data_IF_844735071612
#
_entry.id   IF_844735071612
#
_cell.length_a   1.000
_cell.length_b   1.000
_cell.length_c   1.000
_cell.angle_alpha   90.00
_cell.angle_beta   90.00
_cell.angle_gamma   90.00
#
_symmetry.space_group_name_H-M   'P 1'
#
loop_
_entity.id
_entity.type
_entity.pdbx_description
1 polymer ?
#
# COMPACT_ATOMS: atom_id res chain seq x y z
N UNK A 1 -4.21 -3.04 1.64
CA UNK A 1 -4.27 -2.03 0.76
C UNK A 1 -2.79 -1.39 0.08
N UNK A 2 -2.22 -1.80 -1.55
CA UNK A 2 -0.77 -1.15 -2.32
C UNK A 2 -0.96 -0.56 -2.67
N UNK A 3 0.16 0.34 -2.41
CA UNK A 3 1.12 1.32 -3.05
C UNK A 3 2.31 1.75 -3.57
N UNK A 4 2.81 1.59 -4.02
CA UNK A 4 4.46 2.40 -4.58
C UNK A 4 4.82 3.33 -3.74
N UNK A 5 6.51 2.87 -3.60
CA UNK A 5 7.31 4.24 -3.49
C UNK A 5 8.87 3.48 -4.03
N UNK A 6 9.32 4.09 -4.89
CA UNK A 6 10.47 3.55 -5.59
C UNK A 6 11.62 2.26 -4.80
N UNK A 7 10.73 1.56 -5.67
CA UNK A 7 10.95 0.15 -5.31
C UNK A 7 10.59 -0.73 -3.97
N UNK A 8 9.96 -0.31 -3.23
CA UNK A 8 8.88 -0.52 -2.15
C UNK A 8 7.98 -0.71 -2.76
N UNK A 9 6.68 -1.85 -2.19
CA UNK A 9 5.46 -2.21 -2.37
C UNK A 9 5.30 -2.30 -0.65
N UNK A 10 3.99 -1.94 -0.45
CA UNK A 10 3.72 -2.18 1.45
C UNK A 10 2.08 -2.60 1.12
N UNK A 11 1.87 -3.95 1.73
CA UNK A 11 0.40 -3.84 2.34
C UNK A 11 0.10 -3.00 3.44
N UNK A 12 -0.94 -2.31 3.61
CA UNK A 12 -1.26 -1.49 4.65
C UNK A 12 -2.62 -1.63 5.08
N UNK A 13 -3.53 -1.95 6.48
CA UNK A 13 -4.23 -1.99 6.92
C UNK A 13 -5.33 -0.79 6.88
N UNK A 14 -6.61 -1.10 6.29
CA UNK A 14 -7.65 0.19 5.78
C UNK A 14 -8.12 0.73 6.93
N UNK A 15 -7.94 0.18 8.47
CA UNK A 15 -8.81 1.22 9.09
C UNK A 15 -7.16 1.29 9.92
N UNK A 16 -6.82 0.62 10.38
CA UNK A 16 -6.00 1.17 11.72
C UNK A 16 -4.23 1.57 10.98
N UNK A 17 -3.95 1.69 9.78
CA UNK A 17 -2.81 2.22 9.19
C UNK A 17 -1.01 1.65 9.22
N UNK A 18 -1.17 0.58 9.88
CA UNK A 18 -0.05 -0.45 10.51
C UNK A 18 0.13 -0.90 8.80
N UNK A 19 1.35 -1.39 8.56
CA UNK A 19 1.68 -1.95 7.40
C UNK A 19 1.94 -3.57 7.46
N UNK A 20 1.38 -4.10 6.76
CA UNK A 20 1.30 -5.80 7.21
C UNK A 20 2.04 -6.80 6.76
N UNK A 21 2.16 -5.99 5.29
CA UNK A 21 2.92 -6.72 4.03
C UNK A 21 4.42 -5.89 2.99
N UNK A 22 5.53 -6.33 2.95
CA UNK A 22 6.07 -5.40 2.32
C UNK A 22 7.12 -6.04 1.56
N UNK A 23 7.28 -5.92 0.48
CA UNK A 23 8.03 -6.48 -1.10
C UNK A 23 8.69 -5.82 -1.44
N UNK A 24 9.69 -5.72 -1.99
CA UNK A 24 10.98 -5.02 -2.89
C UNK A 24 11.43 -5.78 -4.16
N UNK A 25 11.34 -4.67 -4.91
CA UNK A 25 11.04 -5.28 -6.26
C UNK A 25 12.32 -4.72 -7.12
N UNK A 26 12.92 -5.54 -8.23
CA UNK A 26 13.86 -4.45 -9.15
C UNK A 26 12.75 -3.85 -9.89
N UNK A 27 13.43 -2.20 -10.23
CA UNK A 27 12.92 -1.52 -11.01
C UNK A 27 12.24 -1.62 -12.55
N UNK A 28 12.81 -2.86 -13.42
CA UNK A 28 12.33 -3.74 -13.89
C UNK A 28 11.08 -4.56 -13.76
N UNK A 29 11.13 -5.01 -13.05
CA UNK A 29 9.59 -6.00 -12.87
C UNK A 29 8.49 -4.84 -12.26
N UNK A 30 7.08 -5.14 -13.32
CA UNK A 30 6.37 -4.15 -12.99
C UNK A 30 5.25 -4.72 -11.57
N UNK A 31 5.19 -3.71 -10.94
CA UNK A 31 4.29 -3.63 -9.37
C UNK A 31 3.15 -4.28 -9.32
N UNK A 32 2.31 -4.80 -10.19
CA UNK A 32 1.63 -5.75 -10.60
C UNK A 32 1.80 -6.88 -10.42
N UNK A 33 3.42 -7.50 -10.23
CA UNK A 33 3.61 -8.50 -9.98
C UNK A 33 4.21 -8.94 -8.41
N UNK A 34 3.94 -7.93 -7.81
CA UNK A 34 3.94 -7.89 -6.34
C UNK A 34 2.77 -8.05 -5.81
N UNK A 35 1.78 -7.85 -6.16
CA UNK A 35 0.19 -7.98 -5.70
C UNK A 35 0.30 -9.67 -4.53
N UNK A 36 0.52 -10.38 -5.11
CA UNK A 36 0.00 -11.78 -4.80
C UNK A 36 0.78 -11.53 -3.59
N UNK A 37 2.19 -11.12 -3.54
CA UNK A 37 3.04 -11.13 -2.24
C UNK A 37 2.24 -10.18 -1.10
N UNK A 38 1.68 -9.36 -1.72
CA UNK A 38 0.94 -8.01 -0.26
C UNK A 38 -0.09 -8.68 -0.24
N UNK A 39 -1.01 -9.65 -0.30
CA UNK A 39 -1.98 -9.70 0.07
C UNK A 39 -2.03 -11.26 1.30
N UNK A 40 -2.54 -10.86 2.08
CA UNK A 40 -2.26 -11.81 3.63
C UNK A 40 -3.28 -12.78 3.23
N UNK A 41 -4.75 -12.75 2.31
CA UNK A 41 -5.57 -13.77 2.24
C UNK A 41 -6.66 -13.64 3.46
N UNK A 42 -6.44 -12.70 4.56
CA UNK A 42 -7.81 -12.24 4.82
C UNK A 42 -8.73 -11.10 4.63
N UNK A 43 -7.68 -10.44 3.59
CA UNK A 43 -8.57 -9.09 3.00
C UNK A 43 -10.30 -9.24 2.89
N UNK A 44 -11.03 -8.50 2.85
CA UNK A 44 -12.59 -7.92 2.56
C UNK A 44 -12.53 -7.09 2.12
N UNK A 45 -11.93 -6.08 1.60
CA UNK A 45 -11.83 -5.37 0.36
C UNK A 45 -9.49 -4.82 -0.02
N UNK A 46 -9.78 -4.64 -1.03
CA UNK A 46 -8.67 -4.10 -2.02
C UNK A 46 -8.32 -3.05 -2.09
N UNK A 47 -8.05 -1.90 -1.87
CA UNK A 47 -8.02 -0.39 -2.11
C UNK A 47 -6.37 -0.65 -3.36
N UNK A 48 -6.96 -0.04 -4.74
CA UNK A 48 -5.74 -0.15 -5.36
C UNK A 48 -6.08 1.10 -6.27
N UNK A 49 -4.83 2.00 -6.89
CA UNK A 49 -4.81 2.95 -7.76
C UNK A 49 -5.20 1.90 -9.48
N UNK A 50 -5.73 3.46 -10.05
CA UNK A 50 -5.82 2.50 -11.54
C UNK A 50 -4.96 2.12 -12.49
N UNK A 51 -3.68 1.81 -12.35
CA UNK A 51 -2.96 1.14 -12.71
C UNK A 51 -2.85 -0.62 -12.67
N UNK A 52 -3.82 -0.67 -11.79
CA UNK A 52 -3.89 -2.10 -11.36
C UNK A 52 -5.34 -2.54 -12.02
N UNK A 53 -5.99 -1.78 -13.03
CA UNK A 53 -7.16 -2.84 -13.76
C UNK A 53 -6.55 -3.57 -14.56
N UNK A 54 -7.80 -4.26 -14.29
CA UNK A 54 -7.22 -6.31 -15.20
C UNK A 54 -7.00 -6.69 -13.86
N UNK A 55 -6.26 -6.90 -12.88
CA UNK A 55 -6.02 -7.75 -11.93
C UNK A 55 -7.13 -7.89 -10.96
N UNK A 56 -7.98 -7.79 -11.29
CA UNK A 56 -9.35 -8.51 -10.59
C UNK A 56 -9.08 -10.18 -10.27
N UNK A 57 -8.22 -10.68 -10.92
CA UNK A 57 -8.05 -12.27 -11.16
C UNK A 57 -7.24 -12.67 -10.05
N UNK A 58 -6.33 -11.73 -9.97
CA UNK A 58 -5.07 -11.88 -8.87
C UNK A 58 -5.93 -11.41 -7.90
N UNK A 59 -6.23 -10.46 -7.62
CA UNK A 59 -7.06 -10.01 -6.12
C UNK A 59 -8.01 -11.27 -5.76
N UNK A 60 -8.83 -11.84 -6.54
CA UNK A 60 -9.95 -12.59 -6.50
C UNK A 60 -9.11 -14.83 -6.03
N UNK A 61 -8.11 -14.35 -6.35
CA UNK A 61 -7.75 -15.43 -6.24
C UNK A 61 -6.85 -15.35 -4.64
N UNK A 62 -6.98 -14.53 -3.69
CA UNK A 62 -6.40 -14.42 -2.14
C UNK A 62 -8.84 -14.78 -1.78
N UNK A 63 -8.82 -14.73 -0.71
CA UNK A 63 -10.03 -15.63 -0.02
C UNK A 63 -11.32 -15.18 -0.87
N UNK A 64 -11.63 -16.30 -1.08
CA UNK A 64 -13.58 -16.37 -1.68
C UNK A 64 -14.41 -15.43 -1.37
N UNK A 65 -14.31 -14.15 -1.02
CA UNK A 65 -15.33 -12.75 -0.96
C UNK A 65 -14.18 -11.12 -0.91
N UNK A 66 -13.30 -11.39 -1.71
CA UNK A 66 -12.60 -10.03 -1.83
C UNK A 66 -13.39 -9.08 -2.61
N UNK A 67 -13.67 -8.17 -1.95
CA UNK A 67 -14.28 -6.69 -2.69
C UNK A 67 -12.75 -6.17 -3.43
N UNK A 68 -12.77 -6.19 -4.99
CA UNK A 68 -11.68 -5.37 -5.61
C UNK A 68 -12.78 -3.94 -5.48
N UNK A 69 -11.48 -2.89 -5.28
CA UNK A 69 -12.23 -1.41 -4.70
C UNK A 69 -10.84 -0.59 -5.86
N UNK A 70 -10.39 -1.33 -6.76
CA UNK A 70 -9.69 -0.51 -8.09
C UNK A 70 -10.41 0.86 -8.70
N UNK A 71 -10.23 2.00 -8.21
CA UNK A 71 -9.96 3.07 -8.59
C UNK A 71 -10.16 2.88 -10.88
N UNK A 72 -10.93 3.60 -11.26
CA UNK A 72 -11.50 3.36 -12.67
C UNK A 72 -11.13 5.16 -13.60
N UNK A 73 -11.13 4.29 -14.82
CA UNK A 73 -10.67 5.87 -15.44
C UNK A 73 -12.18 6.32 -15.36
N UNK A 74 -12.02 7.43 -14.55
CA UNK A 74 -13.41 8.73 -14.85
C UNK A 74 -13.81 9.73 -16.06
N UNK A 75 -12.52 10.12 -16.54
CA UNK A 75 -12.73 10.93 -17.98
C UNK A 75 -12.42 9.82 -19.31
N UNK A 76 -13.33 10.26 -20.09
CA UNK A 76 -12.98 9.46 -21.73
C UNK A 76 -13.10 10.66 -22.46
N UNK A 77 -12.33 10.96 -23.12
CA UNK A 77 -12.36 12.23 -24.53
C UNK A 77 -13.25 13.42 -23.68
N UNK A 78 -13.93 14.13 -23.94
CA UNK A 78 -14.57 14.78 -23.38
C UNK A 78 -15.64 15.21 -22.24
N UNK A 79 -16.26 13.66 -22.18
CA UNK A 79 -17.26 13.42 -20.75
C UNK A 79 -16.22 12.40 -19.68
N UNK A 80 -17.29 12.79 -18.77
CA UNK A 80 -16.51 12.65 -17.50
C UNK A 80 -17.84 11.75 -16.66
N UNK A 81 -17.36 11.02 -16.20
CA UNK A 81 -18.54 10.31 -14.99
C UNK A 81 -18.46 11.01 -13.67
N UNK A 82 -19.49 11.98 -13.82
CA UNK A 82 -19.35 12.16 -12.38
C UNK A 82 -19.49 11.50 -11.25
N UNK A 83 -19.89 10.19 -11.16
CA UNK A 83 -20.72 9.29 -9.80
C UNK A 83 -19.74 8.88 -10.08
N UNK A 84 -18.75 7.97 -10.57
CA UNK A 84 -17.42 7.51 -11.22
C UNK A 84 -16.23 8.21 -10.36
N UNK A 85 -16.73 9.34 -10.57
CA UNK A 85 -15.32 10.38 -9.68
C UNK A 85 -15.87 10.43 -8.26
N UNK A 86 -16.54 10.54 -7.45
CA UNK A 86 -17.61 10.77 -6.54
C UNK A 86 -17.07 9.53 -5.78
N UNK A 87 -16.96 8.40 -6.57
CA UNK A 87 -16.40 6.57 -5.87
C UNK A 87 -14.99 6.89 -5.83
N UNK A 88 -14.53 7.23 -6.70
CA UNK A 88 -12.79 7.24 -6.78
C UNK A 88 -12.38 8.28 -5.50
N UNK A 89 -13.30 8.99 -5.56
CA UNK A 89 -12.80 10.20 -3.99
C UNK A 89 -12.73 9.85 -2.77
N UNK A 90 -13.80 8.95 -2.72
CA UNK A 90 -13.52 8.10 -1.75
C UNK A 90 -12.84 7.11 -1.61
N UNK A 91 -12.65 6.29 -2.29
CA UNK A 91 -11.37 5.27 -2.24
C UNK A 91 -9.96 5.95 -2.16
N UNK A 92 -9.76 7.20 -2.56
CA UNK A 92 -8.59 7.79 -2.71
C UNK A 92 -8.29 8.44 -1.37
N UNK A 93 -9.60 8.41 -0.55
CA UNK A 93 -9.53 8.96 0.98
C UNK A 93 -9.11 7.86 1.35
N UNK A 94 -9.12 6.52 1.23
CA UNK A 94 -8.77 5.45 2.23
C UNK A 94 -7.00 5.13 1.79
N UNK A 95 -6.68 5.93 0.36
CA UNK A 95 -5.62 5.52 0.25
C UNK A 95 -4.53 6.63 0.42
N UNK A 96 -4.81 7.56 1.11
CA UNK A 96 -3.74 8.31 1.76
C UNK A 96 -3.44 8.15 2.91
N UNK A 97 -4.26 6.84 3.51
CA UNK A 97 -3.45 6.11 4.37
C UNK A 97 -1.98 5.27 4.33
N UNK A 98 -1.59 4.92 3.46
CA UNK A 98 -0.57 4.53 2.81
C UNK A 98 0.41 5.66 2.52
N UNK A 99 0.09 6.98 1.78
CA UNK A 99 0.85 8.50 1.45
C UNK A 99 1.23 8.62 2.88
N UNK A 100 0.75 8.62 3.89
CA UNK A 100 0.92 9.00 5.20
C UNK A 100 2.16 8.28 5.82
N UNK A 101 1.94 6.92 5.46
CA UNK A 101 3.06 5.64 6.33
C UNK A 101 4.65 5.96 5.47
N UNK A 102 4.30 6.26 3.84
CA UNK A 102 5.46 6.51 3.03
C UNK A 102 5.91 8.09 3.51
N UNK A 103 4.78 9.32 3.90
CA UNK A 103 5.61 10.62 4.45
C UNK A 103 6.86 10.31 6.00
N UNK A 104 5.88 9.38 6.84
CA UNK A 104 6.60 9.07 7.94
C UNK A 104 8.21 8.25 7.63
N UNK A 105 8.48 7.45 6.38
CA UNK A 105 8.85 6.31 6.37
C UNK A 105 10.40 7.95 5.62
N UNK A 106 9.93 8.51 4.58
CA UNK A 106 10.77 9.29 4.56
C UNK A 106 11.41 11.08 5.17
N UNK A 107 10.13 11.50 5.50
CA UNK A 107 10.50 12.41 6.24
C UNK A 107 10.63 12.22 8.00
N UNK A 108 10.91 11.12 8.78
CA UNK A 108 10.90 10.52 9.96
C UNK A 108 11.85 10.05 10.09
N UNK A 109 11.50 9.17 9.74
CA UNK A 109 12.65 7.83 9.65
C UNK A 109 14.19 7.98 8.43
N UNK A 110 14.17 9.22 7.76
CA UNK A 110 15.38 9.83 6.44
C UNK A 110 15.30 8.32 5.62
N UNK A 111 14.02 7.69 5.19
CA UNK A 111 14.95 6.78 4.12
C UNK A 111 14.36 7.24 2.80
N UNK A 112 15.97 8.15 2.21
CA UNK A 112 15.68 8.99 1.28
C UNK A 112 15.96 8.67 -0.10
N UNK A 113 17.31 7.24 0.71
CA UNK A 113 18.29 6.78 -0.71
C UNK A 113 18.07 5.44 0.01
N UNK A 114 18.04 4.60 -1.29
CA UNK A 114 18.46 3.02 -0.58
C UNK A 114 20.24 3.24 -0.62
N UNK A 115 20.97 2.48 0.52
CA UNK A 115 22.36 2.30 0.93
C UNK A 115 23.12 1.17 1.04
N UNK A 116 22.11 0.23 0.57
CA UNK A 116 23.00 -1.00 0.29
C UNK A 116 23.38 -1.65 -1.28
N UNK A 117 24.27 -2.02 -1.42
CA UNK A 117 24.28 -3.01 -2.71
C UNK A 117 23.50 -3.89 -2.77
N UNK A 118 22.45 -4.28 -3.83
CA UNK A 118 21.44 -5.90 -3.42
C UNK A 118 20.39 -5.46 -2.58
N UNK A 119 19.57 -6.22 -3.69
CA UNK A 119 17.95 -5.91 -3.12
C UNK A 119 17.67 -6.80 -1.83
N UNK A 120 18.10 -7.67 -1.44
CA UNK A 120 18.03 -8.94 -0.32
C UNK A 120 18.46 -7.28 1.30
N UNK A 121 18.98 -6.77 0.64
CA UNK A 121 19.97 -5.79 1.85
C UNK A 121 19.07 -4.70 1.94
N UNK A 122 18.83 -4.12 1.04
CA UNK A 122 17.69 -2.95 0.85
C UNK A 122 16.37 -3.50 1.50
N UNK A 123 15.63 -4.71 1.54
CA UNK A 123 14.43 -5.52 2.13
C UNK A 123 14.53 -5.44 3.08
N UNK A 124 15.63 -5.90 3.83
CA UNK A 124 15.55 -5.92 5.11
C UNK A 124 16.04 -4.86 5.85
N UNK A 125 16.48 -3.76 5.29
CA UNK A 125 16.64 -2.29 6.32
C UNK A 125 15.03 -1.83 5.92
N UNK A 126 14.80 -2.25 5.12
CA UNK A 126 13.33 -1.71 4.93
C UNK A 126 11.94 -2.26 5.69
N UNK A 127 12.02 -3.77 5.86
CA UNK A 127 11.26 -4.38 6.65
C UNK A 127 11.59 -3.91 8.22
N UNK A 128 12.80 -3.65 8.64
CA UNK A 128 13.08 -2.89 10.02
C UNK A 128 12.26 -1.78 10.28
N UNK A 129 12.91 -0.63 9.04
CA UNK A 129 11.96 0.65 8.85
C UNK A 129 10.43 0.51 9.44
N UNK A 130 9.47 -0.57 8.91
CA UNK A 130 8.16 -0.49 8.81
C UNK A 130 7.87 -1.10 10.22
N UNK A 131 8.65 -2.07 11.10
CA UNK A 131 7.82 -2.30 12.07
C UNK A 131 8.39 -1.41 13.25
N UNK A 132 9.69 -0.42 13.21
CA UNK A 132 9.82 0.56 13.84
C UNK A 132 8.64 1.52 13.92
N UNK A 133 8.33 1.58 12.17
CA UNK A 133 7.10 2.75 12.12
C UNK A 133 5.72 2.25 12.45
N UNK A 134 5.80 1.06 12.65
CA UNK A 134 3.99 0.47 13.23
C UNK A 134 4.24 0.42 14.86
N UNK A 135 5.35 0.56 15.50
CA UNK A 135 5.63 1.15 16.95
C UNK A 135 5.55 2.76 16.91
N UNK A 136 5.93 3.39 16.12
CA UNK A 136 5.41 4.53 16.29
C UNK A 136 4.12 5.22 15.78
N UNK A 137 3.76 4.89 14.81
CA UNK A 137 1.99 4.75 14.73
C UNK A 137 1.09 4.72 15.88
N UNK A 138 1.44 3.72 16.38
CA UNK A 138 0.76 3.35 17.61
C UNK A 138 1.04 3.53 18.50
N UNK A 139 2.39 4.66 18.84
CA UNK A 139 2.86 4.88 20.62
C UNK A 139 1.97 5.46 21.14
N UNK A 140 0.93 6.34 20.92
CA UNK A 140 -0.16 6.49 21.71
C UNK A 140 -0.97 5.83 22.42
N UNK A 141 -1.42 4.77 21.58
CA UNK A 141 -2.31 3.23 22.50
C UNK A 141 -1.50 2.45 23.33
N UNK A 142 0.17 2.64 22.45
CA UNK A 142 1.09 1.06 23.33
C UNK A 142 1.90 2.39 24.80
N UNK A 143 1.73 3.83 24.63
CA UNK A 143 2.12 4.78 26.12
C UNK A 143 1.13 4.08 27.14
N UNK A 144 -0.17 4.06 26.83
CA UNK A 144 -1.29 3.97 27.61
C UNK A 144 -1.25 2.37 28.77
N UNK A 145 -0.73 1.69 27.28
CA UNK A 145 -0.76 0.15 28.40
C UNK A 145 0.86 0.01 29.25
N UNK A 146 1.24 1.19 28.86
CA UNK A 146 2.70 1.09 30.31
C UNK A 146 2.39 1.87 31.32
N UNK A 147 1.52 2.29 31.60
CA UNK A 147 1.18 3.32 32.68
C UNK A 147 -0.23 2.38 33.32
#
# INVERSE_FOLDING_TARGET
>A
MVLRTEGADIGVDAKEGHVHSVAMSATNVSDLHMLPDLLHGEERKVWVDGGYQGQTKAIRQAPTNVQDMTCKRTRFKNYVDEAAKKKDATKSKVRTKVEHVFRILKSVFGFNKVRYRGIAKNYHRLCANFALMNLYLHRKRLTWLAT
#
